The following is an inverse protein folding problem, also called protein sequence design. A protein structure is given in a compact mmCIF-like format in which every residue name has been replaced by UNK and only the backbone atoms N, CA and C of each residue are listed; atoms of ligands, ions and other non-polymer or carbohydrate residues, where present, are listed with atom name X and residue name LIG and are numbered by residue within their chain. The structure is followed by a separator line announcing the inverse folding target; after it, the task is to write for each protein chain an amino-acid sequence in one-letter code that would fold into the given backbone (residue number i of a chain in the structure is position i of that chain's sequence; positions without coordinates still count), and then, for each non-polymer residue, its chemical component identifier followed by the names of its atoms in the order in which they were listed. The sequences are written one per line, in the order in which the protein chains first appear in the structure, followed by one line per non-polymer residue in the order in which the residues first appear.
data_IF_932840951604
#
_entry.id   IF_932840951604
#
_cell.length_a   1.000
_cell.length_b   1.000
_cell.length_c   1.000
_cell.angle_alpha   90.00
_cell.angle_beta   90.00
_cell.angle_gamma   90.00
#
_symmetry.space_group_name_H-M   'P 1'
#
loop_
_entity.id
_entity.type
_entity.pdbx_description
1 polymer ?
#
# COMPACT_ATOMS: atom_id res chain seq x y z
N UNK A 1 -11.63 -21.28 15.90
CA UNK A 1 -11.82 -19.35 15.86
C UNK A 1 -12.09 -19.61 14.27
N UNK A 2 -12.97 -17.94 13.87
CA UNK A 2 -12.95 -18.53 12.53
C UNK A 2 -11.89 -17.79 11.76
N UNK A 3 -11.71 -18.48 10.52
CA UNK A 3 -10.25 -17.52 10.02
C UNK A 3 -10.64 -16.56 9.16
N UNK A 4 -11.78 -15.99 9.08
CA UNK A 4 -12.14 -14.46 8.83
C UNK A 4 -12.06 -13.62 9.86
N UNK A 5 -12.21 -13.77 10.99
CA UNK A 5 -11.75 -13.12 12.34
C UNK A 5 -10.34 -12.84 12.71
N UNK A 6 -9.63 -13.67 11.98
CA UNK A 6 -8.04 -13.38 12.20
C UNK A 6 -7.30 -12.25 11.23
N UNK A 7 -6.37 -11.69 11.73
CA UNK A 7 -5.69 -10.80 10.80
C UNK A 7 -4.00 -11.21 11.50
N UNK A 8 -3.23 -11.12 9.93
CA UNK A 8 -1.86 -11.90 10.91
C UNK A 8 -1.05 -10.93 10.54
N UNK A 9 -0.03 -10.03 11.10
CA UNK A 9 0.77 -8.92 11.14
C UNK A 9 2.01 -9.75 10.16
N UNK A 10 1.88 -9.15 9.18
CA UNK A 10 3.66 -10.16 8.22
C UNK A 10 4.61 -9.24 8.22
N UNK A 11 4.62 -8.13 9.22
CA UNK A 11 5.78 -7.63 10.16
C UNK A 11 7.07 -6.92 8.86
N UNK A 12 7.12 -5.71 8.34
CA UNK A 12 8.14 -5.20 7.45
C UNK A 12 9.23 -4.77 8.06
N UNK A 13 10.00 -5.72 7.11
CA UNK A 13 11.78 -5.36 7.38
C UNK A 13 12.47 -4.41 6.85
N UNK A 14 13.46 -3.74 7.55
CA UNK A 14 13.95 -2.49 6.88
C UNK A 14 14.79 -2.92 5.99
N UNK A 15 14.76 -2.41 4.36
CA UNK A 15 15.43 -2.74 3.02
C UNK A 15 16.90 -2.47 3.82
N UNK A 16 17.20 -1.30 4.24
CA UNK A 16 18.61 -0.54 4.40
C UNK A 16 19.59 -1.56 5.15
N UNK A 17 18.88 -1.79 6.09
CA UNK A 17 19.77 -2.81 7.12
C UNK A 17 19.70 -4.00 7.02
N UNK A 18 18.69 -5.03 6.01
CA UNK A 18 19.10 -6.01 5.44
C UNK A 18 18.12 -6.45 4.17
N UNK A 19 19.22 -6.51 3.29
CA UNK A 19 18.81 -6.44 1.75
C UNK A 19 17.86 -7.12 1.28
N UNK A 20 17.10 -8.92 2.17
CA UNK A 20 16.19 -9.52 1.32
C UNK A 20 15.16 -9.26 2.59
N UNK A 21 15.12 -8.12 3.68
CA UNK A 21 13.75 -7.61 4.15
C UNK A 21 12.45 -7.88 3.61
N UNK A 22 12.58 -6.66 3.10
CA UNK A 22 10.80 -6.57 1.88
C UNK A 22 10.74 -7.58 1.44
N UNK A 23 11.62 -8.75 0.61
CA UNK A 23 11.35 -9.76 0.09
C UNK A 23 10.65 -10.36 1.01
N UNK A 24 11.41 -11.12 2.13
CA UNK A 24 10.91 -11.82 3.32
C UNK A 24 9.58 -11.03 3.68
N UNK A 25 9.14 -10.03 3.87
CA UNK A 25 7.73 -9.35 4.12
C UNK A 25 6.71 -9.65 3.26
N UNK A 26 7.52 -10.35 1.67
CA UNK A 26 6.49 -10.02 0.57
C UNK A 26 6.03 -11.88 0.54
N UNK A 27 7.09 -12.38 0.90
CA UNK A 27 7.11 -13.97 0.97
C UNK A 27 6.04 -14.34 1.63
N UNK A 28 6.23 -13.90 3.02
CA UNK A 28 4.99 -14.09 4.38
C UNK A 28 3.56 -13.69 3.95
N UNK A 29 3.44 -12.65 3.55
CA UNK A 29 1.91 -12.28 2.75
C UNK A 29 1.44 -13.53 2.04
N UNK A 30 2.40 -13.30 0.89
CA UNK A 30 2.21 -14.66 -0.42
C UNK A 30 1.63 -15.90 0.57
N UNK A 31 2.38 -16.55 1.57
CA UNK A 31 2.07 -17.76 2.37
C UNK A 31 1.13 -17.91 3.44
N UNK A 32 0.78 -16.41 3.80
CA UNK A 32 -0.16 -16.19 4.58
C UNK A 32 -1.54 -16.53 3.72
N UNK A 33 -1.96 -15.29 3.28
CA UNK A 33 -2.99 -15.84 1.74
C UNK A 33 -3.27 -16.87 1.22
N UNK A 34 -1.88 -18.05 0.90
CA UNK A 34 -2.24 -18.71 -0.12
C UNK A 34 -2.33 -20.28 0.97
N UNK A 35 -1.63 -20.28 1.95
CA UNK A 35 -1.64 -21.87 2.85
C UNK A 35 -2.61 -21.45 4.05
N UNK A 36 -2.74 -20.47 4.57
CA UNK A 36 -3.90 -20.11 5.69
C UNK A 36 -5.26 -19.70 5.28
N UNK A 37 -5.18 -18.50 4.05
CA UNK A 37 -6.61 -18.22 3.53
C UNK A 37 -6.79 -16.92 4.94
N UNK A 38 -5.68 -16.24 5.56
CA UNK A 38 -6.74 -15.55 6.74
C UNK A 38 -6.11 -13.77 6.32
N UNK A 39 -6.98 -12.96 6.53
CA UNK A 39 -6.22 -11.51 6.82
C UNK A 39 -4.74 -11.25 7.12
N UNK A 40 -4.31 -10.53 6.41
CA UNK A 40 -3.03 -9.80 7.13
C UNK A 40 -2.85 -8.30 6.89
N UNK A 41 -1.85 -7.69 7.92
CA UNK A 41 -1.84 -6.37 7.76
C UNK A 41 -0.26 -6.31 7.66
N UNK A 42 0.36 -4.64 7.25
CA UNK A 42 1.52 -4.55 7.76
C UNK A 42 1.68 -3.22 7.97
N UNK A 43 2.75 -2.70 8.88
CA UNK A 43 2.73 -1.73 9.07
C UNK A 43 4.09 -1.12 7.85
N UNK A 44 3.97 -0.56 6.60
CA UNK A 44 4.81 -0.15 5.65
C UNK A 44 6.09 0.85 5.93
N UNK A 45 5.76 1.59 6.81
CA UNK A 45 7.19 2.75 6.73
C UNK A 45 8.03 2.19 7.47
N UNK A 46 8.43 0.98 7.66
CA UNK A 46 9.59 0.17 8.42
C UNK A 46 10.13 -0.35 7.13
N UNK A 47 9.61 -0.67 6.29
CA UNK A 47 10.49 -0.97 4.66
C UNK A 47 11.67 0.40 4.77
N UNK A 48 11.28 0.86 4.45
CA UNK A 48 12.04 2.31 4.38
C UNK A 48 12.98 2.98 5.32
N UNK A 49 12.95 2.34 6.22
CA UNK A 49 14.08 2.77 7.78
C UNK A 49 15.64 2.99 7.30
N UNK A 50 15.68 4.72 7.23
CA UNK A 50 17.07 4.69 7.04
C UNK A 50 17.46 4.65 5.50
N UNK A 51 16.37 5.18 5.01
CA UNK A 51 16.60 5.15 3.53
C UNK A 51 16.09 6.90 3.15
N UNK A 52 16.51 7.50 1.93
CA UNK A 52 15.94 8.28 1.47
C UNK A 52 14.67 8.33 1.21
N UNK A 53 13.62 9.14 0.45
CA UNK A 53 12.44 9.60 -0.31
C UNK A 53 11.29 8.59 0.56
N UNK A 54 11.06 8.32 2.05
CA UNK A 54 10.53 7.11 2.69
C UNK A 54 8.75 7.24 1.78
N UNK A 55 8.20 8.51 2.02
CA UNK A 55 6.63 8.39 1.27
C UNK A 55 6.53 7.61 -0.07
N UNK A 56 7.29 7.75 -0.73
CA UNK A 56 7.54 7.20 -2.12
C UNK A 56 7.89 5.67 -2.10
N UNK A 57 8.76 5.53 -1.56
CA UNK A 57 9.27 3.92 -1.04
C UNK A 57 8.01 3.25 -0.45
N UNK A 58 7.30 3.61 0.63
CA UNK A 58 6.16 3.14 1.31
C UNK A 58 5.06 2.86 0.51
N UNK A 59 4.76 3.92 -0.44
CA UNK A 59 3.78 3.57 -1.59
C UNK A 59 4.06 2.45 -2.14
N UNK A 60 5.61 2.48 -3.35
CA UNK A 60 6.04 1.01 -4.04
C UNK A 60 5.50 -0.35 -3.39
N UNK A 61 5.83 0.17 -1.88
CA UNK A 61 5.86 -1.18 -0.70
C UNK A 61 4.94 -1.73 -0.55
N UNK A 62 3.43 -0.91 -0.80
CA UNK A 62 2.36 -0.97 -0.45
C UNK A 62 1.81 -2.01 -1.59
N UNK A 63 1.72 -1.48 -3.35
CA UNK A 63 1.94 -2.17 -4.37
C UNK A 63 2.36 -3.30 -4.59
N UNK A 64 3.49 -3.49 -3.58
CA UNK A 64 3.92 -4.95 -4.04
C UNK A 64 3.13 -5.61 -2.96
N UNK A 65 2.92 -5.54 -1.45
CA UNK A 65 2.12 -5.97 -0.64
C UNK A 65 0.86 -6.85 -1.28
N UNK A 66 0.34 -5.50 -1.56
CA UNK A 66 -1.27 -5.76 -2.29
C UNK A 66 -1.19 -6.55 -3.07
N UNK A 67 -0.10 -6.94 -4.17
CA UNK A 67 0.12 -7.80 -5.22
C UNK A 67 0.07 -9.04 -4.81
N UNK A 68 0.63 -9.42 -3.59
CA UNK A 68 0.46 -10.58 -3.10
C UNK A 68 -0.55 -10.81 -2.06
N UNK A 69 -1.21 -10.39 -1.70
CA UNK A 69 -2.48 -10.62 -1.27
C UNK A 69 -2.83 -9.87 -0.09
N UNK A 70 -2.12 -9.15 0.42
CA UNK A 70 -2.14 -8.24 1.66
C UNK A 70 -3.65 -7.03 1.84
N UNK A 71 -4.38 -7.47 2.79
CA UNK A 71 -5.63 -7.03 2.95
C UNK A 71 -5.99 -5.59 3.74
N UNK A 72 -5.12 -5.79 4.55
CA UNK A 72 -5.03 -4.19 4.41
C UNK A 72 -3.68 -3.86 5.25
N UNK A 73 -3.40 -2.43 5.99
CA UNK A 73 -2.05 -1.95 6.20
C UNK A 73 -2.12 -0.55 6.77
N UNK A 74 -0.86 -0.75 7.96
CA UNK A 74 -0.47 0.76 8.54
C UNK A 74 0.18 1.41 8.14
N UNK A 75 -0.45 2.81 7.52
CA UNK A 75 0.51 3.64 6.42
C UNK A 75 -0.39 5.59 6.78
N UNK A 76 0.16 5.95 6.15
CA UNK A 76 0.02 7.97 6.35
C UNK A 76 -1.04 7.88 5.41
N UNK A 77 -2.82 7.58 6.01
CA UNK A 77 -3.56 8.08 5.27
C UNK A 77 -3.56 9.48 4.21
N UNK A 78 -2.70 10.51 4.88
CA UNK A 78 -2.54 11.95 4.62
C UNK A 78 -1.62 12.11 2.98
N UNK A 79 -0.94 11.10 3.06
CA UNK A 79 0.60 11.12 2.41
C UNK A 79 -0.29 10.75 0.54
N UNK A 80 0.31 12.23 -0.09
CA UNK A 80 -1.00 11.51 -1.60
C UNK A 80 0.38 10.49 -1.90
N UNK A 81 1.45 10.06 -1.89
CA UNK A 81 1.81 9.15 -2.55
C UNK A 81 1.12 7.50 -2.44
N UNK A 82 0.81 7.87 -1.16
CA UNK A 82 0.18 6.49 -0.43
C UNK A 82 -1.43 6.72 -1.10
N UNK A 83 -2.08 7.73 -1.21
CA UNK A 83 -3.74 7.81 -1.77
C UNK A 83 -3.29 7.69 -3.26
N UNK A 84 -2.73 7.65 -3.74
CA UNK A 84 -2.09 7.34 -5.09
C UNK A 84 -1.85 5.86 -5.67
N UNK A 85 -0.89 5.25 -5.15
CA UNK A 85 -1.08 4.14 -4.61
C UNK A 85 -2.39 3.21 -4.18
N UNK A 86 -2.89 3.69 -3.05
CA UNK A 86 -3.98 2.95 -2.76
C UNK A 86 -5.21 2.82 -4.03
N UNK A 87 -5.52 4.05 -4.80
CA UNK A 87 -6.52 3.96 -6.01
C UNK A 87 -6.05 3.57 -6.80
N UNK A 88 -4.39 3.49 -7.63
CA UNK A 88 -3.95 2.45 -8.39
C UNK A 88 -3.98 1.02 -8.37
N UNK A 89 -4.02 0.41 -7.02
CA UNK A 89 -4.10 -0.87 -6.69
C UNK A 89 -5.61 -1.34 -6.58
N UNK A 90 -6.81 -0.41 -6.54
CA UNK A 90 -7.57 -0.81 -6.67
C UNK A 90 -8.18 -1.07 -8.58
N UNK A 91 -7.64 -0.14 -9.00
CA UNK A 91 -7.80 -0.69 -10.48
C UNK A 91 -7.15 -1.52 -10.97
N UNK A 92 -5.94 -1.79 -10.36
CA UNK A 92 -5.23 -2.89 -11.21
C UNK A 92 -5.86 -4.57 -10.97
N UNK A 93 -6.71 -4.58 -9.16
CA UNK A 93 -7.01 -5.56 -8.72
C UNK A 93 -8.84 -5.84 -9.75
N UNK A 94 -8.75 -4.70 -10.34
CA UNK A 94 -10.44 -4.61 -11.39
C UNK A 94 -11.67 -4.76 -9.58
N UNK A 95 -11.59 -3.89 -8.83
CA UNK A 95 -11.88 -3.61 -8.02
C UNK A 95 -13.13 -2.30 -8.20
N UNK A 96 -12.60 -1.22 -9.08
CA UNK A 96 -12.53 0.41 -9.81
C UNK A 96 -13.36 0.07 -10.95
N UNK A 97 -14.48 -0.44 -11.46
CA UNK A 97 -15.22 -0.64 -12.21
C UNK A 97 -15.19 0.69 -13.81
N UNK A 98 -14.64 0.57 -14.38
CA UNK A 98 -14.35 1.16 -15.84
C UNK A 98 -13.56 2.42 -15.48
N UNK A 99 -12.65 2.37 -14.48
CA UNK A 99 -11.70 3.40 -13.83
C UNK A 99 -12.14 4.68 -12.97
N UNK A 100 -14.06 4.42 -13.01
CA UNK A 100 -14.65 5.07 -12.02
C UNK A 100 -14.16 6.34 -11.24
N UNK A 101 -13.52 5.20 -10.30
CA UNK A 101 -12.91 5.59 -8.62
C UNK A 101 -11.70 6.82 -9.27
N UNK A 102 -10.82 5.90 -9.85
CA UNK A 102 -9.84 6.77 -10.26
C UNK A 102 -9.48 7.83 -10.92
N UNK A 103 -10.85 8.04 -11.97
CA UNK A 103 -11.16 9.19 -12.68
C UNK A 103 -11.67 10.59 -11.84
N UNK A 104 -12.12 9.81 -10.58
CA UNK A 104 -12.98 10.92 -9.76
C UNK A 104 -11.89 11.78 -8.71
N UNK A 105 -10.84 10.76 -8.27
CA UNK A 105 -9.78 10.86 -7.72
C UNK A 105 -8.99 12.01 -8.49
N UNK A 106 -8.68 11.69 -9.72
CA UNK A 106 -7.92 12.91 -10.19
C UNK A 106 -8.24 14.14 -10.86
N UNK A 107 -9.28 14.17 -11.13
CA UNK A 107 -10.40 15.35 -11.01
C UNK A 107 -10.05 16.40 -9.86
N UNK A 108 -10.65 15.26 -9.34
CA UNK A 108 -10.26 15.94 -7.51
C UNK A 108 -9.12 16.69 -7.60
N UNK A 109 -8.06 15.63 -7.26
CA UNK A 109 -6.33 16.55 -7.57
C UNK A 109 -5.90 17.89 -8.16
N UNK A 110 -6.95 17.52 -9.95
CA UNK A 110 -6.46 18.81 -10.37
C UNK A 110 -7.23 19.70 -10.30
N UNK A 111 -8.10 19.78 -9.73
CA UNK A 111 -9.18 21.08 -8.97
C UNK A 111 -8.11 20.86 -7.79
N UNK A 112 -7.89 20.70 -6.70
CA UNK A 112 -7.02 21.10 -5.73
C UNK A 112 -5.61 21.38 -6.12
N UNK A 113 -4.90 21.23 -7.42
CA UNK A 113 -3.45 21.89 -8.11
C UNK A 113 -4.35 23.20 -8.24
N UNK A 114 -4.73 23.54 -9.00
CA UNK A 114 -5.57 25.11 -9.70
C UNK A 114 -5.99 25.89 -9.12
N UNK A 115 -6.35 24.89 -7.92
CA UNK A 115 -6.75 26.00 -6.70
C UNK A 115 -5.49 26.65 -5.82
N UNK A 116 -4.95 26.32 -5.45
CA UNK A 116 -3.05 25.96 -5.18
C UNK A 116 -3.28 27.22 -5.97
N UNK A 117 -2.90 27.16 -7.10
CA UNK A 117 -2.01 27.87 -7.65
C UNK A 117 -2.53 29.00 -8.19
N UNK A 118 -3.66 29.67 -8.18
CA UNK A 118 -4.41 30.58 -8.19
C UNK A 118 -4.54 31.89 -6.80
N UNK A 119 -3.95 30.90 -5.94
CA UNK A 119 -3.65 31.23 -4.51
C UNK A 119 -2.21 32.12 -4.62
N UNK A 120 -1.32 32.06 -5.52
CA UNK A 120 -0.12 32.36 -5.53
C UNK A 120 0.02 33.72 -6.31
#
# INVERSE_FOLDING_TARGET
MDRKNMIIDCVALACGTASTGAKATLDTIRIVTEELGVNTTVGLSNVSFGLPDRPRLNASFMLMCAGQGMTCFIGNPMDPNMQFALKSSKLFWGEDKFAMGYLTYFRKMQAAQAAAAEKK
#
